data_IF_307138501323
#
_entry.id   IF_307138501323
#
_cell.length_a   1.000
_cell.length_b   1.000
_cell.length_c   1.000
_cell.angle_alpha   90.00
_cell.angle_beta   90.00
_cell.angle_gamma   90.00
#
_symmetry.space_group_name_H-M   'P 1'
#
loop_
_entity.id
_entity.type
_entity.pdbx_description
1 polymer ?
#
# COMPACT_ATOMS: atom_id res chain seq x y z
N UNK A 1 -19.24 -17.42 10.31
CA UNK A 1 -17.77 -17.07 9.79
C UNK A 1 -16.96 -16.24 11.28
N UNK A 2 -16.54 -16.47 11.94
CA UNK A 2 -15.27 -15.60 12.56
C UNK A 2 -14.08 -15.20 11.85
N UNK A 3 -13.74 -14.20 11.73
CA UNK A 3 -12.33 -13.54 11.08
C UNK A 3 -11.26 -13.62 12.33
N UNK A 4 -10.07 -14.18 12.41
CA UNK A 4 -9.51 -14.32 13.54
C UNK A 4 -8.79 -12.80 14.00
N UNK A 5 -8.80 -12.18 12.97
CA UNK A 5 -8.47 -10.54 12.97
C UNK A 5 -9.43 -9.29 13.46
N UNK A 6 -10.67 -9.96 14.02
CA UNK A 6 -11.54 -8.79 14.54
C UNK A 6 -10.89 -8.46 16.03
N UNK A 7 -10.88 -6.87 15.85
CA UNK A 7 -10.29 -6.68 17.52
C UNK A 7 -11.79 -6.27 17.63
N UNK A 8 -11.81 -6.48 19.17
CA UNK A 8 -13.00 -6.11 20.36
C UNK A 8 -12.97 -4.90 20.84
N UNK A 9 -12.35 -3.82 19.82
CA UNK A 9 -12.39 -2.48 20.53
C UNK A 9 -11.63 -1.17 19.55
N UNK A 10 -11.58 0.15 20.06
CA UNK A 10 -11.11 1.03 19.67
C UNK A 10 -9.63 1.08 19.06
N UNK A 11 -8.75 -0.59 18.66
CA UNK A 11 -7.88 -0.52 19.05
C UNK A 11 -6.96 0.22 17.85
N UNK A 12 -5.58 0.80 17.97
CA UNK A 12 -4.96 1.19 16.88
C UNK A 12 -4.66 -0.10 16.04
N UNK A 13 -4.61 -0.32 15.04
CA UNK A 13 -4.38 -1.55 14.19
C UNK A 13 -3.37 -1.37 13.50
N UNK A 14 -1.84 -1.03 14.04
CA UNK A 14 -0.73 -1.12 13.74
C UNK A 14 -0.15 -2.34 12.96
N UNK A 15 -0.95 -3.72 13.33
CA UNK A 15 -0.45 -4.96 12.67
C UNK A 15 -0.90 -5.18 11.25
N UNK A 16 -1.82 -4.49 11.13
CA UNK A 16 -2.37 -4.20 9.31
C UNK A 16 -1.30 -3.66 8.42
N UNK A 17 0.02 -2.44 8.66
CA UNK A 17 0.52 -2.14 8.06
C UNK A 17 2.12 -3.17 8.03
N UNK A 18 2.18 -4.37 8.68
CA UNK A 18 3.27 -4.73 8.80
C UNK A 18 3.38 -6.14 7.58
N UNK A 19 3.34 -5.41 5.97
CA UNK A 19 2.86 -6.24 5.19
C UNK A 19 4.03 -6.96 4.57
N UNK A 20 5.28 -7.03 4.91
CA UNK A 20 6.40 -8.33 4.91
C UNK A 20 6.07 -9.38 5.36
N UNK A 21 5.04 -9.33 6.54
CA UNK A 21 5.24 -10.73 6.92
C UNK A 21 3.60 -11.11 6.05
N UNK A 22 2.77 -10.74 5.88
CA UNK A 22 1.79 -11.20 4.92
C UNK A 22 2.27 -11.76 3.43
N UNK A 23 3.10 -10.74 3.23
CA UNK A 23 3.46 -10.87 1.72
C UNK A 23 4.55 -12.28 1.77
N UNK A 24 5.15 -12.21 2.45
CA UNK A 24 6.09 -13.61 2.51
C UNK A 24 5.60 -14.68 2.37
N UNK A 25 4.18 -15.09 3.28
CA UNK A 25 3.43 -16.16 3.36
C UNK A 25 2.74 -16.52 1.39
N UNK A 26 2.50 -15.48 1.63
CA UNK A 26 1.90 -15.54 -0.12
C UNK A 26 3.09 -16.08 -1.21
N UNK A 27 4.09 -15.08 -0.80
CA UNK A 27 5.46 -15.71 -1.99
C UNK A 27 5.74 -16.93 -1.76
N UNK A 28 5.57 -17.67 -1.15
CA UNK A 28 5.85 -18.78 -0.44
C UNK A 28 5.26 -20.31 -1.08
N UNK A 29 4.15 -19.36 -1.63
CA UNK A 29 2.77 -20.36 -2.46
C UNK A 29 3.11 -19.88 -4.01
N UNK A 30 2.93 -18.51 -4.72
CA UNK A 30 2.67 -17.96 -5.31
C UNK A 30 4.08 -17.58 -5.98
N UNK A 31 3.79 -17.91 -7.23
CA UNK A 31 5.36 -17.51 -8.29
C UNK A 31 5.25 -15.51 -7.80
N UNK A 32 6.44 -15.35 -7.91
CA UNK A 32 6.65 -13.62 -7.82
C UNK A 32 5.86 -12.80 -8.85
N UNK A 33 5.85 -13.30 -10.23
CA UNK A 33 4.97 -12.61 -11.06
C UNK A 33 3.76 -13.42 -10.89
N UNK A 34 3.51 -13.73 -10.10
CA UNK A 34 1.82 -13.89 -10.27
C UNK A 34 1.41 -12.42 -8.94
N UNK A 35 2.37 -11.62 -8.45
CA UNK A 35 1.99 -11.00 -7.33
C UNK A 35 2.46 -9.75 -8.04
N UNK A 36 1.58 -8.57 -8.41
CA UNK A 36 1.76 -7.28 -8.03
C UNK A 36 1.26 -6.24 -6.76
N UNK A 37 2.66 -5.65 -6.43
CA UNK A 37 2.48 -4.89 -5.26
C UNK A 37 2.18 -3.43 -6.17
N UNK A 38 1.41 -2.56 -5.60
CA UNK A 38 1.54 -1.39 -6.05
C UNK A 38 1.37 -0.03 -4.59
N UNK A 39 2.21 0.76 -4.80
CA UNK A 39 2.53 1.88 -4.08
C UNK A 39 1.07 2.74 -4.02
N UNK A 40 0.57 3.18 -3.11
CA UNK A 40 -0.53 4.25 -3.29
C UNK A 40 -0.12 5.52 -3.41
N UNK A 41 0.86 6.38 -2.98
CA UNK A 41 1.66 7.14 -3.41
C UNK A 41 1.50 7.55 -4.99
N UNK A 42 2.37 6.42 -5.38
CA UNK A 42 2.98 6.43 -7.02
C UNK A 42 1.51 6.18 -7.56
N UNK A 43 0.32 5.61 -7.29
CA UNK A 43 -0.75 5.53 -8.12
C UNK A 43 -1.43 6.63 -7.90
N UNK A 44 -1.60 7.78 -6.77
CA UNK A 44 -2.07 9.22 -7.09
C UNK A 44 -1.45 9.86 -7.71
N UNK A 45 -0.10 9.76 -7.51
CA UNK A 45 0.61 10.70 -8.29
C UNK A 45 0.47 10.92 -9.96
N UNK A 46 0.68 8.99 -10.43
CA UNK A 46 0.43 8.54 -11.24
C UNK A 46 -0.21 7.35 -12.10
N UNK A 47 -1.67 7.92 -11.95
CA UNK A 47 -2.49 6.60 -11.85
C UNK A 47 -2.73 6.03 -13.19
N UNK A 48 -2.51 6.63 -14.85
CA UNK A 48 -2.26 6.39 -15.56
C UNK A 48 -1.18 5.06 -15.94
N UNK A 49 0.08 5.72 -15.40
CA UNK A 49 0.91 4.72 -15.14
C UNK A 49 1.17 3.27 -14.09
N UNK A 50 0.65 3.25 -13.08
CA UNK A 50 -0.33 2.76 -12.39
C UNK A 50 -1.11 1.41 -13.10
N UNK A 51 -1.81 2.06 -13.43
CA UNK A 51 -2.92 1.14 -14.52
C UNK A 51 -2.35 0.38 -15.32
N UNK A 52 -1.04 1.06 -16.66
CA UNK A 52 -0.70 0.72 -17.42
C UNK A 52 0.03 -0.83 -16.88
N UNK A 53 0.92 -0.21 -15.46
CA UNK A 53 1.25 -1.07 -15.39
C UNK A 53 0.12 -2.47 -14.72
N UNK A 54 -0.54 -2.55 -13.90
CA UNK A 54 -1.65 -3.66 -13.95
C UNK A 54 -2.53 -4.53 -15.23
N UNK A 55 -2.57 -3.32 -16.24
CA UNK A 55 -3.16 -4.10 -17.24
C UNK A 55 -2.27 -5.02 -18.23
N UNK A 56 -0.76 -4.77 -18.19
CA UNK A 56 0.26 -5.76 -18.39
C UNK A 56 0.27 -6.58 -17.70
N UNK A 57 0.50 -6.30 -16.19
CA UNK A 57 0.52 -7.40 -15.60
C UNK A 57 -0.26 -8.20 -15.42
N UNK A 58 -1.68 -8.16 -15.94
CA UNK A 58 -3.21 -9.36 -15.96
C UNK A 58 -3.08 -9.24 -17.42
N UNK A 59 -2.21 -9.12 -18.47
CA UNK A 59 -1.97 -9.58 -19.79
C UNK A 59 -3.21 -9.14 -20.35
N UNK A 60 -3.93 -7.84 -20.71
CA UNK A 60 -4.67 -7.28 -20.83
C UNK A 60 -4.18 -6.19 -22.28
N UNK A 61 -5.22 -5.79 -23.14
CA UNK A 61 -4.56 -5.31 -24.39
C UNK A 61 -4.20 -4.12 -23.69
N UNK A 62 -3.67 -3.00 -24.51
CA UNK A 62 -2.78 -1.91 -24.24
C UNK A 62 -4.00 -0.95 -23.96
N UNK A 63 -3.78 -0.39 -22.50
CA UNK A 63 -4.45 1.23 -22.19
C UNK A 63 -4.32 2.22 -23.37
N UNK A 64 -5.41 2.17 -24.13
CA UNK A 64 -5.06 3.49 -25.45
C UNK A 64 -5.54 5.12 -24.65
N UNK A 65 -5.03 6.03 -25.33
CA UNK A 65 -5.75 7.78 -24.49
C UNK A 65 -7.62 7.87 -24.75
N UNK A 66 -7.78 6.97 -25.58
CA UNK A 66 -8.90 7.15 -26.18
C UNK A 66 -10.01 6.38 -24.71
N UNK A 67 -9.68 5.48 -23.79
CA UNK A 67 -10.33 4.67 -23.03
C UNK A 67 -9.50 5.54 -21.49
N UNK A 68 -9.06 6.59 -21.38
CA UNK A 68 -8.29 6.67 -20.55
C UNK A 68 -9.22 7.23 -19.05
N UNK A 69 -8.20 6.85 -18.06
CA UNK A 69 -8.76 6.32 -16.51
C UNK A 69 -9.38 7.22 -16.16
N UNK A 70 -10.37 7.19 -16.29
CA UNK A 70 -11.66 7.63 -15.38
C UNK A 70 -11.44 7.99 -13.98
N UNK A 71 -10.84 9.09 -13.01
CA UNK A 71 -11.00 8.93 -11.73
C UNK A 71 -12.21 8.38 -11.16
N UNK A 72 -11.84 7.45 -10.91
CA UNK A 72 -13.23 6.52 -9.98
C UNK A 72 -13.91 7.39 -8.51
N UNK A 73 -14.73 7.10 -8.27
CA UNK A 73 -15.37 7.66 -7.30
C UNK A 73 -14.55 7.78 -6.12
N UNK A 74 -14.16 9.14 -5.88
CA UNK A 74 -12.81 9.41 -4.85
C UNK A 74 -13.11 8.47 -3.66
N UNK A 75 -12.43 8.29 -2.69
CA UNK A 75 -12.57 7.23 -1.28
C UNK A 75 -13.41 8.01 -0.47
N UNK A 76 -14.71 8.10 -0.20
CA UNK A 76 -15.73 9.04 0.79
C UNK A 76 -14.84 8.63 1.69
N UNK A 77 -13.86 9.39 2.36
CA UNK A 77 -13.92 9.47 4.01
C UNK A 77 -15.27 10.08 4.81
N UNK A 78 -15.26 9.53 5.89
CA UNK A 78 -16.09 9.83 6.82
C UNK A 78 -16.14 11.29 7.05
N UNK A 79 -17.39 12.04 7.50
CA UNK A 79 -17.02 13.45 7.57
C UNK A 79 -16.23 14.17 8.52
N UNK A 80 -16.11 12.92 9.81
CA UNK A 80 -15.43 13.01 11.01
C UNK A 80 -14.17 12.71 11.09
N UNK A 81 -13.38 12.08 9.55
CA UNK A 81 -12.41 11.80 9.89
C UNK A 81 -11.06 12.37 8.59
N UNK A 82 -12.04 13.56 8.09
CA UNK A 82 -11.65 14.44 7.36
C UNK A 82 -10.77 15.74 7.14
N UNK A 83 -11.27 15.67 9.02
CA UNK A 83 -10.16 16.76 9.02
C UNK A 83 -9.20 16.31 10.75
N UNK A 84 -8.99 14.95 10.54
CA UNK A 84 -7.87 14.86 12.03
C UNK A 84 -6.67 15.55 11.94
N UNK A 85 -6.80 16.26 10.91
CA UNK A 85 -4.96 17.35 10.65
C UNK A 85 -3.85 16.44 10.69
N UNK A 86 -2.77 17.69 10.52
CA UNK A 86 -1.25 16.65 10.38
C UNK A 86 -1.25 15.61 11.52
N UNK A 87 -0.60 14.68 11.69
CA UNK A 87 0.17 13.71 12.88
C UNK A 87 1.16 14.59 13.50
N UNK A 88 1.02 14.25 14.83
CA UNK A 88 2.16 15.10 15.78
C UNK A 88 3.65 14.07 14.88
N UNK A 89 4.90 15.64 15.05
CA UNK A 89 6.23 14.92 14.86
C UNK A 89 6.82 13.68 15.46
N UNK A 90 6.31 13.81 16.81
CA UNK A 90 7.10 12.97 17.88
C UNK A 90 6.13 11.39 17.50
N UNK A 91 4.50 11.39 16.98
CA UNK A 91 3.97 10.17 16.67
C UNK A 91 4.45 9.68 15.38
N UNK A 92 4.81 10.58 13.90
CA UNK A 92 5.49 10.11 13.41
C UNK A 92 6.92 9.09 13.52
N UNK A 93 7.77 9.93 14.17
CA UNK A 93 9.15 9.46 14.97
C UNK A 93 8.64 7.99 15.09
N UNK A 94 7.93 8.09 15.93
CA UNK A 94 7.67 6.36 16.93
C UNK A 94 7.19 5.56 15.96
N UNK A 95 6.03 5.83 14.94
CA UNK A 95 5.54 5.14 13.66
C UNK A 95 6.44 5.13 12.93
N UNK A 96 7.57 5.89 12.26
CA UNK A 96 8.70 5.34 11.33
C UNK A 96 9.73 4.71 11.99
N UNK A 97 9.82 4.30 13.64
CA UNK A 97 10.88 3.71 14.18
C UNK A 97 10.37 2.32 14.26
N UNK A 98 8.78 1.94 14.43
CA UNK A 98 8.11 1.35 14.72
C UNK A 98 8.16 0.14 13.55
N UNK A 99 8.15 0.80 12.12
CA UNK A 99 7.72 0.27 10.97
C UNK A 99 9.29 -0.17 10.35
N UNK A 100 9.96 0.59 10.45
CA UNK A 100 11.35 0.48 9.93
C UNK A 100 12.06 -1.04 9.53
N UNK A 101 12.04 -1.63 10.50
CA UNK A 101 12.97 -3.04 9.95
C UNK A 101 11.85 -3.69 8.99
N UNK A 102 10.08 -3.79 9.23
CA UNK A 102 9.41 -4.27 8.45
C UNK A 102 9.49 -3.58 7.16
N UNK A 103 9.50 -2.40 6.77
CA UNK A 103 9.85 -1.56 5.67
C UNK A 103 11.05 -2.78 5.09
N UNK A 104 12.33 -2.26 5.78
CA UNK A 104 13.50 -2.56 4.94
C UNK A 104 13.15 -4.34 4.43
N UNK A 105 12.41 -5.47 5.60
CA UNK A 105 12.00 -6.24 4.99
C UNK A 105 11.14 -6.51 3.91
N UNK A 106 10.30 -5.64 4.02
CA UNK A 106 9.18 -5.50 2.54
C UNK A 106 10.18 -5.31 1.26
N UNK A 107 11.17 -3.89 1.26
CA UNK A 107 12.25 -3.37 0.33
C UNK A 107 13.12 -4.29 -0.51
N UNK A 108 13.67 -5.46 0.87
CA UNK A 108 14.62 -6.87 0.61
C UNK A 108 13.40 -7.88 -0.09
N UNK A 109 12.22 -8.49 0.10
CA UNK A 109 11.31 -8.94 -0.45
C UNK A 109 11.23 -8.74 -1.45
N UNK A 110 10.58 -7.72 -1.90
CA UNK A 110 10.34 -7.13 -2.84
C UNK A 110 11.53 -6.79 -3.75
N UNK A 111 13.20 -6.97 -3.40
CA UNK A 111 13.87 -6.13 -4.25
C UNK A 111 13.90 -4.84 -4.63
N UNK A 112 13.21 -4.15 -4.35
CA UNK A 112 12.59 -2.64 -4.51
C UNK A 112 12.99 -1.57 -3.44
N UNK A 113 13.64 -0.62 -3.53
CA UNK A 113 14.09 0.44 -2.08
C UNK A 113 13.11 1.06 -1.86
N UNK A 114 12.24 1.97 -2.67
CA UNK A 114 10.82 2.47 -2.75
C UNK A 114 10.39 2.48 -1.75
N UNK A 115 9.47 1.12 -0.80
CA UNK A 115 9.36 0.51 0.10
C UNK A 115 10.18 0.90 1.38
N UNK A 116 10.94 1.01 1.61
CA UNK A 116 11.70 2.01 2.83
C UNK A 116 10.89 3.40 3.48
N UNK A 117 10.46 3.78 2.65
CA UNK A 117 9.36 4.58 2.83
C UNK A 117 10.27 5.68 3.57
N UNK A 118 11.48 6.03 2.77
CA UNK A 118 12.44 6.70 3.49
C UNK A 118 11.66 8.75 3.24
N UNK A 119 12.01 9.84 4.50
CA UNK A 119 11.25 10.87 3.53
C UNK A 119 12.32 11.32 2.74
N UNK A 120 11.53 12.24 1.55
CA UNK A 120 12.29 13.03 0.81
C UNK A 120 13.05 13.85 1.07
N UNK A 121 14.56 14.06 1.26
CA UNK A 121 15.16 14.76 2.07
C UNK A 121 14.96 16.52 0.63
#
# INVERSE_FOLDING_TARGET
>A
MHCAYTPTGHEVRLHVGLYALYLKEWINIFARDQILVLQLEDYSAHSQRAMSTVYKFLKLRDLSDEYGIKSGRANTRKKKTQHVGQMLNKTRELLDTFYSPFNKALAELMNEPRFLWQPLT
#
